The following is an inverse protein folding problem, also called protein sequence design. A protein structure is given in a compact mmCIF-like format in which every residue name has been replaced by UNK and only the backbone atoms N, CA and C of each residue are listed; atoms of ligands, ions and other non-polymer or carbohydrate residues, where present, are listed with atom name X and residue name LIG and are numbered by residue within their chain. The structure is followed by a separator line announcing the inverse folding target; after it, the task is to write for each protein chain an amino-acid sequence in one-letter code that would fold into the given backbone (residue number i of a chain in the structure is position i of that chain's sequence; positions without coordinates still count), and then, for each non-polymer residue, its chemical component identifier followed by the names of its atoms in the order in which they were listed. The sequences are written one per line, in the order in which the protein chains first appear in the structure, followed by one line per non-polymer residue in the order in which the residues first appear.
data_IF_385412956907
#
_entry.id   IF_385412956907
#
_cell.length_a   1.000
_cell.length_b   1.000
_cell.length_c   1.000
_cell.angle_alpha   90.00
_cell.angle_beta   90.00
_cell.angle_gamma   90.00
#
_symmetry.space_group_name_H-M   'P 1'
#
loop_
_entity.id
_entity.type
_entity.pdbx_description
1 polymer ?
#
# COMPACT_ATOMS: atom_id res chain seq x y z
N UNK A 1 2.12 11.76 5.32
CA UNK A 1 2.92 11.02 6.88
C UNK A 1 1.61 10.17 7.93
N UNK A 2 1.02 11.14 8.51
CA UNK A 2 -0.05 9.77 9.23
C UNK A 2 -1.19 9.40 8.24
N UNK A 3 -2.02 9.90 7.49
CA UNK A 3 -2.37 9.33 6.37
C UNK A 3 -2.24 8.05 5.78
N UNK A 4 -0.80 7.93 5.49
CA UNK A 4 -0.02 6.73 4.77
C UNK A 4 -0.06 5.97 5.86
N UNK A 5 0.79 6.27 7.16
CA UNK A 5 1.15 5.17 8.44
C UNK A 5 -0.61 4.27 8.50
N UNK A 6 -1.86 5.29 8.35
CA UNK A 6 -2.98 4.92 8.66
C UNK A 6 -3.32 3.85 7.47
N UNK A 7 -3.03 3.81 6.54
CA UNK A 7 -3.32 2.84 5.08
C UNK A 7 -2.47 1.99 5.85
N UNK A 8 -1.12 1.91 5.63
CA UNK A 8 -0.12 0.91 5.56
C UNK A 8 -0.55 0.28 7.18
N UNK A 9 -0.66 0.51 8.20
CA UNK A 9 -1.34 -0.16 9.19
C UNK A 9 -3.00 -1.20 9.26
N UNK A 10 -3.78 -0.51 8.19
CA UNK A 10 -4.56 -0.95 8.21
C UNK A 10 -4.98 -2.20 6.80
N UNK A 11 -4.22 -2.01 6.13
CA UNK A 11 -3.83 -3.15 4.48
C UNK A 11 -2.64 -3.58 4.93
N UNK A 12 -1.59 -3.63 5.43
CA UNK A 12 -0.45 -4.74 6.03
C UNK A 12 -0.63 -5.36 7.45
N UNK A 13 -1.15 -4.29 8.23
CA UNK A 13 -0.95 -4.81 9.58
C UNK A 13 -2.23 -5.20 10.26
N UNK A 14 -3.39 -4.76 10.11
CA UNK A 14 -4.97 -5.33 10.31
C UNK A 14 -5.42 -6.12 9.21
N UNK A 15 -5.47 -6.30 8.20
CA UNK A 15 -5.38 -7.19 7.21
C UNK A 15 -4.08 -8.02 6.57
N UNK A 16 -3.27 -7.69 6.37
CA UNK A 16 -2.55 -8.90 5.99
C UNK A 16 -2.04 -9.72 7.17
N UNK A 17 -2.00 -8.73 8.02
CA UNK A 17 -1.47 -9.70 9.20
C UNK A 17 -2.60 -10.34 10.02
N UNK A 18 -3.13 -9.90 10.01
CA UNK A 18 -4.71 -10.47 10.89
C UNK A 18 -5.17 -12.18 9.94
N UNK A 19 -4.74 -12.38 8.74
CA UNK A 19 -5.31 -13.08 7.93
C UNK A 19 -3.99 -13.90 7.65
N UNK A 20 -3.00 -13.76 8.40
CA UNK A 20 -1.72 -14.73 8.55
C UNK A 20 -2.17 -16.31 8.27
N UNK A 21 -3.25 -16.59 8.66
CA UNK A 21 -3.86 -18.18 8.57
C UNK A 21 -4.11 -18.68 7.30
N UNK A 22 -4.05 -17.76 6.12
CA UNK A 22 -4.04 -17.35 4.91
C UNK A 22 -2.90 -17.96 4.23
N UNK A 23 -1.69 -17.56 4.56
CA UNK A 23 -0.33 -17.80 4.33
C UNK A 23 0.05 -16.60 3.18
N UNK A 24 0.54 -17.01 2.30
CA UNK A 24 0.98 -16.26 1.43
C UNK A 24 -0.31 -15.47 0.44
N UNK A 25 -1.28 -16.28 0.37
CA UNK A 25 -2.57 -15.64 -0.15
C UNK A 25 -3.50 -14.52 0.71
N UNK A 26 -3.04 -14.50 2.06
CA UNK A 26 -3.31 -13.17 2.48
C UNK A 26 -2.75 -11.70 1.60
N UNK A 27 -1.62 -12.16 0.81
CA UNK A 27 -0.93 -10.65 0.00
C UNK A 27 -1.83 -10.08 -0.77
N UNK A 28 -2.60 -11.58 -1.93
CA UNK A 28 -3.36 -10.83 -2.62
C UNK A 28 -5.43 -10.67 -1.86
N UNK A 29 -5.33 -11.11 -1.24
CA UNK A 29 -6.69 -10.99 -0.19
C UNK A 29 -6.62 -9.70 0.17
N UNK A 30 -5.37 -8.58 0.48
CA UNK A 30 -5.40 -7.30 1.03
C UNK A 30 -4.96 -6.31 -0.03
N UNK A 31 -4.55 -7.03 -0.88
CA UNK A 31 -4.39 -6.07 -2.10
C UNK A 31 -5.20 -5.78 -2.97
N UNK A 32 -6.47 -6.36 -3.46
CA UNK A 32 -7.97 -6.35 -3.84
C UNK A 32 -8.62 -5.06 -3.17
N UNK A 33 -9.09 -5.06 -1.96
CA UNK A 33 -9.20 -3.67 -1.39
C UNK A 33 -8.77 -2.51 -1.48
N UNK A 34 -6.86 -2.75 -1.22
CA UNK A 34 -6.43 -1.64 -1.20
C UNK A 34 -6.58 -1.58 -2.79
N UNK A 35 -6.24 -2.11 -4.23
CA UNK A 35 -6.50 -1.55 -5.23
C UNK A 35 -8.11 -0.64 -5.39
N UNK A 36 -9.40 -1.56 -4.58
CA UNK A 36 -10.44 -0.63 -5.10
C UNK A 36 -10.79 0.59 -4.40
N UNK A 37 -10.25 0.96 -3.16
CA UNK A 37 -10.45 2.34 -2.83
C UNK A 37 -9.54 3.24 -3.71
N UNK A 38 -8.96 3.14 -4.58
CA UNK A 38 -8.28 4.01 -6.15
C UNK A 38 -9.04 3.80 -7.24
N UNK A 39 -10.22 3.09 -6.84
CA UNK A 39 -11.60 3.79 -7.86
C UNK A 39 -11.95 5.32 -8.17
N UNK A 40 -11.99 5.38 -9.51
CA UNK A 40 -12.22 6.70 -9.56
C UNK A 40 -11.24 7.72 -9.86
N UNK A 41 -9.97 7.12 -9.47
CA UNK A 41 -8.30 8.15 -10.02
C UNK A 41 -8.18 7.25 -11.14
N UNK A 42 -7.05 8.17 -11.88
CA UNK A 42 -6.58 7.81 -13.13
C UNK A 42 -6.13 6.29 -13.44
N UNK A 43 -6.57 5.68 -14.82
CA UNK A 43 -6.70 4.53 -14.52
C UNK A 43 -5.36 3.48 -14.59
N UNK A 44 -4.56 4.14 -14.75
CA UNK A 44 -2.93 3.76 -14.06
C UNK A 44 -2.55 3.61 -12.87
N UNK A 45 -2.89 4.57 -12.50
CA UNK A 45 -2.91 4.48 -10.31
C UNK A 45 -3.67 3.28 -10.00
N UNK A 46 -5.05 3.10 -10.58
CA UNK A 46 -5.74 1.92 -9.97
C UNK A 46 -5.15 0.30 -10.72
N UNK A 47 -4.44 0.12 -11.79
CA UNK A 47 -3.32 -1.05 -12.02
C UNK A 47 -2.39 -0.60 -10.86
N UNK A 48 -1.27 0.64 -10.66
CA UNK A 48 -0.34 0.74 -9.88
C UNK A 48 -0.57 0.18 -8.58
N UNK A 49 -1.68 0.53 -8.26
CA UNK A 49 -2.16 0.23 -6.53
C UNK A 49 -2.07 -1.18 -6.35
N UNK A 50 -2.96 -1.78 -7.22
CA UNK A 50 -3.24 -3.43 -6.89
C UNK A 50 -1.57 -3.97 -7.42
N UNK A 51 -0.36 -3.55 -8.06
CA UNK A 51 0.60 -3.98 -7.77
C UNK A 51 1.65 -3.97 -6.81
N UNK A 52 1.71 -2.88 -6.39
CA UNK A 52 1.88 -2.16 -5.35
C UNK A 52 1.44 -3.09 -3.95
N UNK A 53 0.32 -2.89 -3.63
CA UNK A 53 -0.51 -3.95 -2.92
C UNK A 53 -0.13 -5.03 -3.06
N UNK A 54 0.46 -5.59 -4.03
CA UNK A 54 1.13 -7.51 -3.88
C UNK A 54 2.22 -7.05 -3.58
N UNK A 55 3.25 -5.92 -3.84
CA UNK A 55 4.72 -5.72 -3.81
C UNK A 55 4.96 -5.17 -2.08
N UNK A 56 4.28 -4.67 -1.51
CA UNK A 56 4.20 -3.81 -0.54
C UNK A 56 3.64 -4.97 0.56
N UNK A 57 2.99 -6.04 0.10
CA UNK A 57 1.83 -7.09 0.78
C UNK A 57 3.38 -8.13 1.14
N UNK A 58 4.27 -8.18 -0.05
CA UNK A 58 5.04 -9.15 -0.02
C UNK A 58 6.60 -8.81 0.41
N UNK A 59 7.06 -7.65 1.15
CA UNK A 59 7.98 -7.45 1.53
C UNK A 59 7.66 -7.19 3.21
N UNK A 60 6.42 -6.76 3.57
CA UNK A 60 6.21 -6.60 5.14
C UNK A 60 5.51 -7.84 5.65
N UNK A 61 5.10 -8.85 4.38
CA UNK A 61 4.68 -10.36 5.40
C UNK A 61 6.42 -11.02 5.21
N UNK A 62 7.19 -10.90 4.94
CA UNK A 62 8.37 -11.54 4.82
C UNK A 62 9.32 -11.00 6.08
N UNK A 63 8.91 -9.50 5.82
CA UNK A 63 9.76 -8.27 7.06
C UNK A 63 9.39 -8.78 8.72
N UNK A 64 7.57 -9.54 8.64
CA UNK A 64 7.13 -8.79 9.52
C UNK A 64 7.04 -7.61 9.78
N UNK A 65 6.99 -6.74 9.23
CA UNK A 65 7.06 -5.34 9.67
C UNK A 65 5.78 -4.36 8.40
N UNK A 66 5.31 -3.33 9.05
CA UNK A 66 4.45 -2.12 8.20
C UNK A 66 5.50 -0.91 8.48
N UNK A 67 7.03 -1.52 8.47
CA UNK A 67 8.00 -0.10 8.49
C UNK A 67 8.50 0.14 6.79
N UNK A 68 8.37 -0.97 6.01
CA UNK A 68 8.92 -1.12 4.86
C UNK A 68 8.31 0.08 3.96
N UNK A 69 6.85 -0.39 3.81
CA UNK A 69 5.56 -0.73 3.02
C UNK A 69 5.35 1.21 3.27
N UNK A 70 5.28 1.68 4.98
CA UNK A 70 4.91 2.79 5.06
C UNK A 70 6.02 4.24 5.08
N UNK A 71 7.27 3.54 4.78
CA UNK A 71 8.76 4.56 5.01
C UNK A 71 8.06 4.97 2.79
N UNK A 72 8.61 3.67 2.09
CA UNK A 72 7.88 3.49 0.57
C UNK A 72 6.69 4.12 0.24
N UNK A 73 5.56 4.35 0.40
CA UNK A 73 4.88 4.91 0.08
C UNK A 73 4.41 6.33 1.23
N UNK A 74 5.02 6.64 2.21
CA UNK A 74 5.27 8.15 2.69
C UNK A 74 6.02 9.00 1.70
N UNK A 75 7.58 8.18 1.47
CA UNK A 75 8.21 9.27 0.86
C UNK A 75 7.87 9.35 -0.42
N UNK A 76 7.05 8.40 -0.81
CA UNK A 76 6.75 8.25 -2.60
C UNK A 76 5.34 9.65 -2.58
N UNK A 77 4.31 9.82 -1.53
CA UNK A 77 3.65 10.75 -1.62
C UNK A 77 4.37 11.99 -1.67
N UNK A 78 5.71 12.03 -0.76
CA UNK A 78 5.90 13.23 -0.75
C UNK A 78 6.78 14.19 -1.68
N UNK A 79 7.33 12.66 -2.76
CA UNK A 79 7.79 13.02 -3.92
C UNK A 79 7.22 13.75 -4.98
N UNK A 80 5.83 13.11 -4.92
CA UNK A 80 4.48 13.13 -6.07
C UNK A 80 4.43 14.80 -5.76
N UNK A 81 3.85 14.92 -4.09
CA UNK A 81 3.01 16.48 -3.60
C UNK A 81 3.91 17.38 -4.04
N UNK A 82 5.43 17.22 -3.81
CA UNK A 82 7.09 18.10 -4.41
C UNK A 82 7.05 18.23 -6.00
N UNK A 83 6.54 17.37 -6.85
CA UNK A 83 6.46 17.01 -8.11
C UNK A 83 5.38 18.20 -8.60
N UNK A 84 4.01 17.93 -8.27
CA UNK A 84 3.23 18.71 -8.77
C UNK A 84 2.62 19.72 -7.94
N UNK A 85 3.70 21.02 -6.89
CA UNK A 85 3.98 21.99 -7.01
C UNK A 85 5.32 22.72 -7.51
N UNK A 86 6.07 22.14 -7.60
CA UNK A 86 6.89 22.16 -9.28
C UNK A 86 6.75 22.61 -10.45
N UNK A 87 5.83 21.94 -10.50
CA UNK A 87 5.02 21.73 -12.01
C UNK A 87 3.74 22.95 -12.28
N UNK A 88 3.33 23.06 -10.96
CA UNK A 88 2.00 24.54 -11.56
C UNK A 88 2.50 25.77 -11.43
#
# INVERSE_FOLDING_TARGET
GLLMLSTEFFYRGFMLFGLDRLGKGAILVQAIPYAYVHLGKPMLEVYYSFFAGIVFGYIDWESKSILPSFLLHWTTSIIFDSLCILLS
#
